data_IF_837608275695
#
_entry.id   IF_837608275695
#
_cell.length_a   1.000
_cell.length_b   1.000
_cell.length_c   1.000
_cell.angle_alpha   90.00
_cell.angle_beta   90.00
_cell.angle_gamma   90.00
#
_symmetry.space_group_name_H-M   'P 1'
#
loop_
_entity.id
_entity.type
_entity.pdbx_description
1 polymer ?
#
# COMPACT_ATOMS: atom_id res chain seq x y z
N UNK A 1 -9.43 -10.37 -9.81
CA UNK A 1 -8.38 -9.57 -8.45
C UNK A 1 -7.21 -9.55 -9.04
N UNK A 2 -6.38 -10.47 -10.06
CA UNK A 2 -5.25 -10.69 -10.32
C UNK A 2 -4.40 -9.26 -10.68
N UNK A 3 -4.85 -8.13 -10.43
CA UNK A 3 -4.34 -6.44 -10.77
C UNK A 3 -4.65 -6.17 -9.80
N UNK A 4 -5.25 -6.06 -8.72
CA UNK A 4 -5.66 -5.21 -7.52
C UNK A 4 -4.65 -5.32 -6.61
N UNK A 5 -3.74 -3.93 -6.57
CA UNK A 5 -2.39 -3.35 -5.61
C UNK A 5 -2.92 -2.98 -4.35
N UNK A 6 -2.46 -3.33 -3.02
CA UNK A 6 -3.31 -2.27 -2.43
C UNK A 6 -2.14 -1.83 -2.04
N UNK A 7 -1.88 0.03 -1.65
CA UNK A 7 -0.99 0.39 -1.52
C UNK A 7 -1.37 0.93 0.31
N UNK A 8 0.08 0.78 0.65
CA UNK A 8 0.12 1.31 2.22
C UNK A 8 0.85 2.20 2.53
N UNK A 9 -0.08 3.10 3.07
CA UNK A 9 0.40 4.50 3.26
C UNK A 9 0.88 4.65 4.91
N UNK A 10 1.82 4.37 5.52
CA UNK A 10 2.15 4.42 6.52
C UNK A 10 3.66 4.84 6.96
N UNK A 11 3.47 5.94 7.89
CA UNK A 11 5.67 6.75 8.22
C UNK A 11 6.25 5.68 9.03
N UNK A 12 5.50 5.16 9.44
CA UNK A 12 6.26 3.76 10.75
C UNK A 12 6.73 2.44 9.76
N UNK A 13 7.66 2.90 9.53
CA UNK A 13 8.33 2.03 8.24
C UNK A 13 8.19 0.20 8.94
N UNK A 14 8.29 0.43 10.42
CA UNK A 14 7.95 -0.82 10.68
C UNK A 14 6.50 -1.89 10.65
N UNK A 15 5.76 -0.89 11.25
CA UNK A 15 4.21 -0.84 10.63
C UNK A 15 3.61 -0.89 9.53
N UNK A 16 4.40 -0.28 8.18
CA UNK A 16 3.80 -0.33 7.04
C UNK A 16 4.73 -1.88 6.72
N UNK A 17 5.86 -2.45 6.65
CA UNK A 17 6.37 -3.54 6.48
C UNK A 17 5.34 -4.92 7.33
N UNK A 18 4.93 -4.64 8.46
CA UNK A 18 4.36 -5.76 9.31
C UNK A 18 2.68 -5.57 8.63
N UNK A 19 2.01 -4.58 8.24
CA UNK A 19 0.61 -4.41 7.54
C UNK A 19 0.94 -5.07 6.10
N UNK A 20 2.29 -4.93 5.10
CA UNK A 20 2.15 -5.47 4.60
C UNK A 20 2.79 -7.09 4.09
N UNK A 21 3.09 -7.47 5.00
CA UNK A 21 3.90 -9.00 5.06
C UNK A 21 2.69 -9.40 5.68
N UNK A 22 1.78 -8.76 6.44
CA UNK A 22 0.69 -9.81 6.88
C UNK A 22 -0.72 -9.92 5.70
N UNK A 23 -0.92 -9.34 4.65
CA UNK A 23 -1.54 -9.03 3.43
C UNK A 23 -0.76 -9.60 2.35
N UNK A 24 0.53 -9.93 2.50
CA UNK A 24 1.33 -10.72 1.66
C UNK A 24 0.69 -12.28 1.61
N UNK A 25 0.98 -12.55 2.91
CA UNK A 25 0.43 -13.59 3.46
C UNK A 25 -0.92 -14.76 2.86
N UNK A 26 -1.99 -13.12 2.63
CA UNK A 26 -3.05 -13.44 2.41
C UNK A 26 -3.02 -13.53 0.89
N UNK A 27 -1.89 -13.18 0.33
CA UNK A 27 -1.15 -13.38 -1.23
C UNK A 27 -2.26 -12.15 -2.35
N UNK A 28 -1.99 -11.04 -1.27
CA UNK A 28 -2.35 -9.52 -1.54
C UNK A 28 -1.12 -9.20 -2.25
N UNK A 29 -1.00 -8.51 -3.54
CA UNK A 29 0.01 -7.38 -3.95
C UNK A 29 -0.02 -5.88 -3.09
N UNK A 30 1.11 -6.18 -2.52
CA UNK A 30 1.19 -4.73 -1.67
C UNK A 30 2.09 -3.82 -1.94
N UNK A 31 2.27 -2.55 -1.83
CA UNK A 31 2.89 -1.75 -2.10
C UNK A 31 2.96 -0.22 -1.21
N UNK A 32 4.49 -0.46 -0.93
CA UNK A 32 4.67 0.44 0.72
C UNK A 32 5.00 1.94 0.34
N UNK A 33 4.58 2.92 0.76
CA UNK A 33 4.57 4.66 1.34
C UNK A 33 4.68 4.65 2.85
N UNK A 34 6.63 5.29 2.87
CA UNK A 34 6.28 5.59 3.72
C UNK A 34 6.76 7.14 4.15
N UNK A 35 6.53 7.93 3.13
CA UNK A 35 6.77 9.71 2.40
C UNK A 35 5.58 10.28 1.51
N UNK A 36 4.72 11.04 2.24
CA UNK A 36 3.70 11.88 1.47
C UNK A 36 4.05 11.69 -0.16
N UNK A 37 5.26 12.07 -0.22
CA UNK A 37 5.80 12.29 -2.19
C UNK A 37 5.66 10.95 -2.96
N UNK A 38 6.26 9.87 -1.73
CA UNK A 38 6.15 8.96 -2.51
C UNK A 38 4.70 8.07 -2.93
N UNK A 39 3.86 8.43 -1.46
CA UNK A 39 2.33 8.03 -1.76
C UNK A 39 1.38 8.57 -2.51
N UNK A 40 1.90 9.99 -2.87
CA UNK A 40 1.37 11.02 -4.06
C UNK A 40 1.70 10.60 -5.41
N UNK A 41 2.71 9.91 -6.02
CA UNK A 41 3.47 9.31 -6.98
C UNK A 41 2.54 7.85 -7.28
N UNK A 42 2.51 6.80 -5.90
CA UNK A 42 1.57 5.87 -6.17
C UNK A 42 0.18 6.61 -6.58
N UNK A 43 -0.82 7.24 -5.97
CA UNK A 43 -1.85 7.06 -5.80
C UNK A 43 -1.79 8.04 -7.34
N UNK A 44 -0.91 8.67 -7.60
CA UNK A 44 -1.23 9.25 -9.45
C UNK A 44 -1.49 8.16 -10.72
N UNK A 45 -0.63 7.02 -9.95
CA UNK A 45 -0.26 5.58 -10.95
C UNK A 45 -1.72 4.78 -10.34
N UNK A 46 -2.62 5.23 -9.77
CA UNK A 46 -3.59 3.90 -8.83
C UNK A 46 -4.60 4.21 -9.76
N UNK A 47 -5.02 2.88 -9.96
CA UNK A 47 -6.64 2.46 -10.66
C UNK A 47 -7.94 2.46 -9.84
N UNK A 48 -8.91 2.52 -10.40
CA UNK A 48 -10.21 2.29 -9.23
C UNK A 48 -10.19 1.19 -8.95
N UNK A 49 -9.27 0.06 -9.35
CA UNK A 49 -9.86 -1.04 -8.95
C UNK A 49 -8.68 -1.45 -7.44
N UNK A 50 -7.50 -0.60 -7.30
CA UNK A 50 -6.55 -0.24 -6.26
C UNK A 50 -7.25 -0.24 -5.45
N UNK A 51 -6.56 -0.08 -3.89
CA UNK A 51 -6.81 -0.58 -2.75
C UNK A 51 -5.88 0.66 -2.05
N UNK A 52 -6.25 1.63 -1.39
CA UNK A 52 -5.38 2.32 -0.44
C UNK A 52 -5.80 1.98 0.98
N UNK A 53 -4.50 1.80 1.45
CA UNK A 53 -4.96 1.50 3.65
C UNK A 53 -3.80 2.58 3.77
N UNK A 54 -4.56 3.42 4.58
CA UNK A 54 -3.69 4.89 5.28
C UNK A 54 -3.93 5.01 6.62
N UNK A 55 -2.68 5.46 6.85
CA UNK A 55 -2.97 5.95 8.51
C UNK A 55 -3.82 6.95 8.73
N UNK A 56 -3.96 7.75 9.85
CA UNK A 56 -4.79 8.94 9.81
C UNK A 56 -4.53 9.87 10.45
#
# INVERSE_FOLDING_TARGET
MDKTKIIVVEDNIVYCEFVCNLLAREKFRTVQAFHLSTAKKLLQQATDNDIVVSDL
#
